data_IF_330363330184
#
_entry.id   IF_330363330184
#
_cell.length_a   1.000
_cell.length_b   1.000
_cell.length_c   1.000
_cell.angle_alpha   90.00
_cell.angle_beta   90.00
_cell.angle_gamma   90.00
#
_symmetry.space_group_name_H-M   'P 1'
#
loop_
_entity.id
_entity.type
_entity.pdbx_description
1 polymer ?
#
# COMPACT_ATOMS: atom_id res chain seq x y z
N UNK A 1 -22.66 -0.92 16.34
CA UNK A 1 -22.29 -0.12 15.58
C UNK A 1 -21.65 -0.29 13.77
N UNK A 2 -22.76 -0.45 12.93
CA UNK A 2 -22.29 -0.67 11.89
C UNK A 2 -20.80 -0.41 11.51
N UNK A 3 -20.02 -1.21 11.58
CA UNK A 3 -18.36 -0.72 10.72
C UNK A 3 -18.60 -0.74 9.41
N UNK A 4 -19.11 0.88 9.19
CA UNK A 4 -19.24 1.63 7.65
C UNK A 4 -17.44 1.77 7.08
N UNK A 5 -16.93 0.37 6.56
CA UNK A 5 -15.47 0.91 5.59
C UNK A 5 -15.36 1.62 5.23
N UNK A 6 -14.34 2.63 5.11
CA UNK A 6 -14.06 3.23 4.33
C UNK A 6 -15.04 3.19 2.46
N UNK A 7 -14.59 1.97 2.43
CA UNK A 7 -15.64 1.46 1.00
C UNK A 7 -16.75 1.91 1.01
N UNK A 8 -17.89 1.21 2.05
CA UNK A 8 -19.25 1.33 2.30
C UNK A 8 -19.13 3.17 2.04
N UNK A 9 -18.62 3.82 2.44
CA UNK A 9 -18.60 5.55 3.17
C UNK A 9 -18.51 5.94 1.55
N UNK A 10 -17.74 5.20 0.80
CA UNK A 10 -17.19 6.01 -0.97
C UNK A 10 -18.59 5.87 -1.48
N UNK A 11 -18.56 4.19 -1.69
CA UNK A 11 -19.62 3.84 -2.62
C UNK A 11 -21.35 5.17 -2.12
N UNK A 12 -21.26 5.36 -0.57
CA UNK A 12 -22.20 5.87 -0.07
C UNK A 12 -22.65 7.18 -0.86
N UNK A 13 -21.62 8.26 -0.87
CA UNK A 13 -21.02 9.33 -1.78
C UNK A 13 -21.14 8.81 -3.49
N UNK A 14 -21.07 7.96 -3.61
CA UNK A 14 -21.22 7.69 -5.12
C UNK A 14 -22.94 7.82 -5.35
N UNK A 15 -23.39 7.24 -4.79
CA UNK A 15 -25.13 7.32 -4.73
C UNK A 15 -25.92 8.47 -4.68
N UNK A 16 -25.43 9.55 -3.50
CA UNK A 16 -26.00 10.42 -2.98
C UNK A 16 -24.96 11.33 -2.82
N UNK A 17 -24.34 12.05 -3.56
CA UNK A 17 -23.31 13.07 -3.29
C UNK A 17 -23.76 14.23 -2.33
N UNK A 18 -24.77 14.86 -3.11
CA UNK A 18 -25.42 16.09 -2.09
C UNK A 18 -25.55 15.53 -0.76
N UNK A 19 -25.81 14.27 -0.53
CA UNK A 19 -25.38 14.46 1.12
C UNK A 19 -24.22 14.98 1.75
N UNK A 20 -23.00 14.46 1.54
CA UNK A 20 -21.97 14.15 1.87
C UNK A 20 -21.28 15.66 1.40
N UNK A 21 -21.79 15.90 0.28
CA UNK A 21 -20.59 17.11 -0.79
C UNK A 21 -21.50 18.32 -0.69
N UNK A 22 -20.68 19.26 -0.49
CA UNK A 22 -21.04 20.90 -0.91
C UNK A 22 -21.74 20.87 -2.66
N UNK A 23 -21.10 19.92 -3.47
CA UNK A 23 -20.85 20.32 -5.03
C UNK A 23 -19.94 18.85 -5.16
N UNK A 24 -20.23 18.54 -6.19
CA UNK A 24 -19.68 17.33 -7.55
C UNK A 24 -18.45 17.40 -7.81
N UNK A 25 -17.11 18.13 -6.81
CA UNK A 25 -16.25 18.06 -7.70
C UNK A 25 -14.90 17.41 -6.67
N UNK A 26 -13.63 16.81 -7.63
CA UNK A 26 -12.74 15.87 -6.93
C UNK A 26 -12.11 16.86 -5.90
N UNK A 27 -12.08 17.87 -5.15
CA UNK A 27 -11.55 18.20 -4.89
C UNK A 27 -12.15 18.53 -2.85
N UNK A 28 -13.63 18.72 -3.42
CA UNK A 28 -14.79 18.26 -2.11
C UNK A 28 -15.24 16.66 -1.72
N UNK A 29 -14.36 15.98 -2.43
CA UNK A 29 -14.46 14.24 -2.75
C UNK A 29 -13.83 14.28 -1.85
N UNK A 30 -12.17 14.88 -2.03
CA UNK A 30 -10.75 14.89 -1.55
C UNK A 30 -10.92 15.20 -0.10
N UNK A 31 -11.40 16.65 0.04
CA UNK A 31 -11.28 17.06 1.33
C UNK A 31 -12.09 16.40 2.35
N UNK A 32 -13.35 15.70 2.17
CA UNK A 32 -14.17 15.14 2.87
C UNK A 32 -13.37 13.87 3.14
N UNK A 33 -12.75 12.80 2.09
CA UNK A 33 -12.24 11.84 2.11
C UNK A 33 -10.80 11.80 3.57
N UNK A 34 -10.09 12.49 3.33
CA UNK A 34 -8.78 13.16 3.93
C UNK A 34 -9.56 13.19 5.53
N UNK A 35 -10.26 14.43 5.80
CA UNK A 35 -10.62 14.44 6.77
C UNK A 35 -11.47 13.31 7.68
N UNK A 36 -12.22 12.53 7.07
CA UNK A 36 -12.64 10.91 7.52
C UNK A 36 -11.67 10.26 8.00
N UNK A 37 -10.71 10.51 6.97
CA UNK A 37 -9.30 9.17 7.17
C UNK A 37 -8.63 10.11 8.60
N UNK A 38 -8.24 10.80 8.68
CA UNK A 38 -7.69 11.39 9.78
C UNK A 38 -7.94 11.25 11.39
N UNK A 39 -9.59 11.59 11.24
CA UNK A 39 -10.76 10.75 12.30
C UNK A 39 -10.30 9.60 12.39
N UNK A 40 -10.03 8.25 11.90
CA UNK A 40 -10.08 6.93 12.00
C UNK A 40 -8.64 7.07 12.87
N UNK A 41 -8.48 5.85 14.07
CA UNK A 41 -8.05 5.70 14.50
C UNK A 41 -6.83 4.11 13.85
N UNK A 42 -5.86 4.20 14.28
CA UNK A 42 -4.72 2.61 13.70
C UNK A 42 -5.46 1.72 14.29
N UNK A 43 -5.73 0.85 13.78
CA UNK A 43 -6.32 -1.07 14.40
C UNK A 43 -5.38 -1.68 13.99
N UNK A 44 -4.93 -2.44 14.36
CA UNK A 44 -4.59 -3.81 13.96
C UNK A 44 -5.55 -4.72 13.20
N UNK A 45 -5.23 -4.98 12.39
CA UNK A 45 -5.87 -5.61 11.47
C UNK A 45 -5.48 -7.18 11.06
N UNK A 46 -6.25 -7.97 10.97
CA UNK A 46 -5.79 -9.25 10.83
C UNK A 46 -5.98 -9.45 9.23
N UNK A 47 -4.91 -9.83 8.85
CA UNK A 47 -5.04 -10.25 7.08
C UNK A 47 -3.39 -10.19 6.49
N UNK A 48 -4.07 -9.58 5.69
CA UNK A 48 -3.61 -8.58 4.25
C UNK A 48 -5.05 -7.21 3.98
N UNK A 49 -4.76 -6.19 3.58
CA UNK A 49 -5.39 -5.39 2.82
C UNK A 49 -4.59 -4.41 1.73
N UNK A 50 -5.56 -4.57 0.94
CA UNK A 50 -5.54 -3.53 0.24
C UNK A 50 -6.10 -2.29 -0.05
N UNK A 51 -6.11 -1.91 1.25
CA UNK A 51 -6.78 -0.51 1.63
C UNK A 51 -7.11 1.04 0.59
N UNK A 52 -7.78 1.72 1.43
CA UNK A 52 -7.58 3.08 0.47
C UNK A 52 -6.40 3.91 -0.21
N UNK A 53 -5.56 3.12 0.79
CA UNK A 53 -4.13 3.58 0.71
C UNK A 53 -3.21 3.58 -0.77
N UNK A 54 -3.37 2.27 -0.95
CA UNK A 54 -3.30 1.69 -2.15
C UNK A 54 -4.20 1.99 -3.79
N UNK A 55 -5.05 3.02 -2.93
CA UNK A 55 -5.72 3.68 -4.26
C UNK A 55 -4.80 4.50 -5.26
N UNK A 56 -3.97 5.23 -4.18
CA UNK A 56 -3.01 6.55 -4.62
C UNK A 56 -1.90 5.89 -5.62
N UNK A 57 -1.26 4.78 -5.48
CA UNK A 57 -0.69 3.88 -5.90
C UNK A 57 -0.84 3.14 -7.32
N UNK A 58 -2.39 2.95 -7.24
CA UNK A 58 -3.18 2.08 -8.24
C UNK A 58 -2.99 3.36 -9.43
N UNK A 59 -3.55 4.32 -9.05
CA UNK A 59 -4.09 5.66 -9.99
C UNK A 59 -2.46 6.04 -10.33
N UNK A 60 -1.49 6.37 -9.36
CA UNK A 60 0.01 6.49 -10.35
C UNK A 60 0.57 5.71 -11.61
N UNK A 61 0.52 4.12 -11.05
CA UNK A 61 0.36 3.13 -12.45
C UNK A 61 -0.43 3.58 -13.26
N UNK A 62 -1.73 3.42 -13.05
CA UNK A 62 -2.91 3.57 -14.06
C UNK A 62 -2.29 4.86 -15.09
N UNK A 63 -2.20 5.99 -14.83
CA UNK A 63 -1.93 7.09 -15.38
C UNK A 63 -0.05 7.17 -16.28
N UNK A 64 0.72 5.90 -15.42
CA UNK A 64 2.33 6.39 -15.73
C UNK A 64 2.83 7.21 -15.48
N UNK A 65 2.45 7.94 -13.64
CA UNK A 65 3.33 8.86 -13.08
C UNK A 65 4.41 8.29 -12.40
N UNK A 66 5.56 9.06 -12.43
CA UNK A 66 6.67 8.35 -11.88
C UNK A 66 6.94 8.32 -10.13
N UNK A 67 6.07 9.30 -9.69
CA UNK A 67 5.74 9.76 -8.38
C UNK A 67 3.94 9.73 -7.74
N UNK A 68 3.86 9.80 -6.17
CA UNK A 68 2.16 9.38 -6.27
C UNK A 68 2.47 10.86 -5.03
N UNK A 69 3.42 11.47 -5.27
CA UNK A 69 3.53 12.63 -4.07
C UNK A 69 2.24 13.55 -4.77
N UNK A 70 2.32 13.52 -6.30
CA UNK A 70 1.13 14.41 -6.92
C UNK A 70 -0.49 14.28 -6.03
N UNK A 71 -0.87 12.89 -5.30
CA UNK A 71 -1.59 12.81 -4.72
C UNK A 71 -2.98 12.48 -5.54
N UNK A 72 -4.02 11.06 -5.54
CA UNK A 72 -4.60 10.58 -6.58
C UNK A 72 -5.86 11.39 -7.40
N UNK A 73 -5.88 12.99 -6.60
CA UNK A 73 -6.92 14.32 -6.63
C UNK A 73 -5.97 14.61 -7.94
N UNK A 74 -4.52 15.16 -8.10
CA UNK A 74 -4.11 16.10 -8.77
C UNK A 74 -3.87 14.90 -9.98
N UNK A 75 -2.94 13.73 -9.57
CA UNK A 75 -3.48 12.87 -11.15
C UNK A 75 -4.65 12.52 -11.80
N UNK A 76 -5.64 12.41 -11.32
CA UNK A 76 -7.10 12.47 -12.33
C UNK A 76 -7.32 13.85 -12.56
N UNK A 77 -7.37 14.78 -12.06
CA UNK A 77 -7.82 16.31 -12.77
C UNK A 77 -6.99 16.72 -13.66
N UNK A 78 -5.76 16.07 -13.76
CA UNK A 78 -4.61 16.61 -14.75
C UNK A 78 -5.06 15.78 -16.16
N UNK A 79 -5.51 14.83 -15.53
CA UNK A 79 -6.33 13.60 -17.20
C UNK A 79 -6.99 14.28 -16.94
N UNK A 80 -8.23 14.92 -16.50
CA UNK A 80 -9.54 15.03 -16.93
C UNK A 80 -9.66 16.96 -17.50
N UNK A 81 -8.26 17.45 -17.76
CA UNK A 81 -8.19 18.82 -18.04
C UNK A 81 -8.85 19.97 -17.35
N UNK A 82 -8.52 19.39 -15.79
CA UNK A 82 -8.44 20.63 -15.53
C UNK A 82 -10.50 20.84 -14.60
N UNK A 83 -10.73 19.46 -15.42
CA UNK A 83 -12.46 19.41 -15.17
C UNK A 83 -12.68 18.66 -13.99
N UNK A 84 -13.17 19.66 -13.14
CA UNK A 84 -13.64 19.25 -11.50
C UNK A 84 -14.48 18.06 -11.64
N UNK A 85 -15.59 18.41 -12.29
CA UNK A 85 -17.02 17.61 -12.39
C UNK A 85 -16.71 16.21 -12.84
N UNK A 86 -15.67 16.27 -13.75
CA UNK A 86 -15.75 15.08 -14.70
C UNK A 86 -14.56 14.37 -14.14
N UNK A 87 -13.55 14.93 -13.04
CA UNK A 87 -12.68 14.35 -12.52
C UNK A 87 -13.09 13.65 -11.17
N UNK A 88 -14.26 14.12 -10.65
CA UNK A 88 -15.42 13.56 -9.38
C UNK A 88 -15.69 12.40 -10.37
N UNK A 89 -16.56 12.54 -11.31
CA UNK A 89 -16.97 11.01 -11.97
C UNK A 89 -15.83 10.31 -12.35
N UNK A 90 -14.82 10.29 -12.53
CA UNK A 90 -13.53 9.50 -12.97
C UNK A 90 -13.23 8.97 -12.05
N UNK A 91 -12.44 9.37 -10.96
CA UNK A 91 -12.51 9.08 -8.94
C UNK A 91 -13.32 7.53 -9.44
N UNK A 92 -14.30 7.99 -9.09
CA UNK A 92 -15.09 6.09 -8.97
C UNK A 92 -15.60 5.71 -10.22
N UNK A 93 -15.26 5.87 -11.20
CA UNK A 93 -14.40 5.01 -12.38
C UNK A 93 -13.76 3.84 -12.02
N UNK A 94 -12.57 4.72 -11.60
CA UNK A 94 -11.18 4.21 -11.20
C UNK A 94 -11.35 2.83 -9.75
N UNK A 95 -12.09 3.82 -9.02
CA UNK A 95 -12.03 3.04 -7.69
C UNK A 95 -13.30 1.91 -7.89
N UNK A 96 -13.78 1.63 -8.74
CA UNK A 96 -14.73 0.26 -8.67
C UNK A 96 -13.85 -0.60 -9.58
N UNK A 97 -12.96 0.06 -10.47
CA UNK A 97 -11.91 -1.29 -10.98
C UNK A 97 -11.04 -1.46 -10.09
N UNK A 98 -10.05 -0.18 -8.95
CA UNK A 98 -9.02 -0.90 -7.82
C UNK A 98 -10.28 -1.93 -7.05
N UNK A 99 -11.04 -1.71 -6.62
CA UNK A 99 -11.98 -2.73 -5.93
C UNK A 99 -12.16 -4.31 -6.42
N UNK A 100 -11.73 -4.34 -7.78
CA UNK A 100 -11.58 -5.84 -8.41
C UNK A 100 -10.60 -6.17 -8.14
N UNK A 101 -9.70 -5.21 -8.06
CA UNK A 101 -8.04 -6.46 -7.49
C UNK A 101 -8.14 -7.40 -5.94
N UNK A 102 -7.78 -8.21 -6.60
CA UNK A 102 -7.75 -9.55 -5.81
C UNK A 102 -6.02 -9.96 -5.45
N UNK A 103 -5.65 -10.44 -4.71
CA UNK A 103 -4.43 -11.40 -4.78
C UNK A 103 -4.72 -12.90 -5.76
N UNK A 104 -3.91 -13.11 -6.52
CA UNK A 104 -3.65 -14.37 -7.70
C UNK A 104 -2.67 -15.25 -7.49
N UNK A 105 -1.38 -15.02 -6.73
CA UNK A 105 -0.73 -15.50 -5.98
C UNK A 105 0.28 -15.23 -4.99
N UNK A 106 1.06 -15.92 -4.26
CA UNK A 106 1.67 -15.47 -2.98
C UNK A 106 2.80 -16.60 -2.89
N UNK A 107 4.06 -15.84 -2.96
CA UNK A 107 5.18 -16.55 -2.38
C UNK A 107 6.00 -15.93 -1.26
N UNK A 108 6.56 -17.04 -0.81
CA UNK A 108 7.66 -16.41 0.19
C UNK A 108 8.66 -16.70 0.03
N UNK A 109 10.01 -16.34 0.79
CA UNK A 109 10.97 -16.82 1.27
C UNK A 109 11.64 -16.54 2.35
N UNK A 110 12.19 -17.00 3.28
CA UNK A 110 13.17 -17.08 4.52
C UNK A 110 14.85 -16.48 4.39
N UNK A 111 14.25 -15.50 5.36
CA UNK A 111 15.60 -14.68 5.80
C UNK A 111 16.65 -15.17 6.50
N UNK A 112 18.09 -15.42 6.31
CA UNK A 112 18.90 -16.10 6.80
C UNK A 112 19.82 -15.28 7.39
N UNK A 113 20.52 -16.03 8.44
CA UNK A 113 21.55 -15.00 9.56
C UNK A 113 22.46 -14.04 8.62
N UNK A 114 22.65 -14.03 7.96
CA UNK A 114 23.26 -13.37 7.31
C UNK A 114 22.27 -12.08 6.46
N UNK A 115 21.06 -12.45 6.15
CA UNK A 115 19.91 -11.14 5.54
C UNK A 115 20.34 -10.48 6.89
N UNK A 116 19.57 -11.19 7.72
CA UNK A 116 19.34 -10.11 8.93
C UNK A 116 20.19 -9.15 9.61
N UNK A 117 21.87 -9.55 9.81
CA UNK A 117 22.59 -9.20 9.70
C UNK A 117 22.67 -7.70 8.89
N UNK A 118 22.43 -7.89 7.87
CA UNK A 118 23.21 -7.24 6.67
C UNK A 118 22.13 -5.67 6.75
N UNK A 119 20.68 -6.29 7.42
CA UNK A 119 19.85 -5.34 7.76
C UNK A 119 20.01 -4.22 9.33
N UNK A 120 20.93 -4.68 10.06
CA UNK A 120 21.82 -4.26 11.01
C UNK A 120 22.52 -3.45 11.02
N UNK A 121 23.83 -3.76 9.69
CA UNK A 121 24.88 -3.19 9.35
C UNK A 121 24.67 -1.68 8.85
N UNK A 122 24.51 -0.60 9.74
CA UNK A 122 24.54 0.95 9.51
C UNK A 122 25.40 1.19 8.35
N UNK A 123 26.85 0.59 8.43
CA UNK A 123 27.60 0.42 6.49
C UNK A 123 26.79 0.16 5.57
N UNK A 124 25.53 -1.02 5.57
CA UNK A 124 25.26 -1.99 4.08
C UNK A 124 24.18 -1.67 3.78
N UNK A 125 23.25 -1.40 4.99
CA UNK A 125 21.74 -1.56 4.65
C UNK A 125 21.10 -0.31 4.39
N UNK A 126 19.82 -0.09 3.55
CA UNK A 126 20.13 1.15 3.06
C UNK A 126 18.47 2.01 3.83
N UNK A 127 18.12 1.40 4.99
CA UNK A 127 16.59 1.87 5.60
C UNK A 127 16.92 2.25 7.13
N UNK A 128 16.62 3.19 7.22
CA UNK A 128 16.61 3.49 8.92
C UNK A 128 15.39 4.51 9.19
N UNK A 129 15.08 4.53 10.21
CA UNK A 129 14.16 5.68 10.76
C UNK A 129 14.30 6.30 11.42
N UNK A 130 14.35 7.86 10.18
CA UNK A 130 15.21 8.84 10.93
C UNK A 130 14.59 9.84 11.24
N UNK A 131 14.78 10.11 12.99
CA UNK A 131 14.80 11.61 13.19
C UNK A 131 15.44 12.35 14.52
N UNK A 132 16.96 11.11 14.29
CA UNK A 132 17.74 11.88 15.66
C UNK A 132 19.24 11.25 15.12
N UNK A 133 20.50 11.82 15.92
CA UNK A 133 21.57 11.15 15.97
C UNK A 133 22.08 9.75 15.34
N UNK A 134 23.36 9.62 15.20
CA UNK A 134 23.86 8.37 13.88
C UNK A 134 23.55 7.19 15.42
N UNK A 135 23.61 7.17 16.53
CA UNK A 135 23.66 6.36 18.09
C UNK A 135 22.31 5.73 18.22
N UNK A 136 21.31 6.64 17.23
CA UNK A 136 20.05 6.48 17.73
C UNK A 136 18.83 6.07 16.63
N UNK A 137 19.67 5.31 15.20
CA UNK A 137 19.60 4.99 14.42
C UNK A 137 18.66 3.93 14.30
N UNK A 138 17.07 3.12 14.15
CA UNK A 138 16.96 1.83 14.37
C UNK A 138 17.04 1.50 13.45
N UNK A 139 16.78 -0.02 12.81
CA UNK A 139 16.55 -0.87 11.68
C UNK A 139 15.23 -0.96 11.24
N UNK A 140 14.50 -0.50 10.57
CA UNK A 140 13.03 -0.45 10.16
C UNK A 140 11.97 -1.86 10.31
N UNK A 141 13.57 -2.93 10.21
CA UNK A 141 12.24 -4.58 11.00
C UNK A 141 13.42 -4.91 11.91
N UNK A 142 12.49 -5.07 13.18
CA UNK A 142 13.00 -5.41 14.37
C UNK A 142 13.09 -7.25 14.33
N UNK A 143 14.39 -8.00 13.98
CA UNK A 143 14.36 -9.27 13.27
C UNK A 143 13.40 -10.09 12.63
N UNK A 144 13.66 -9.04 11.81
CA UNK A 144 13.23 -9.70 10.35
C UNK A 144 13.39 -11.05 10.13
N UNK A 145 12.42 -12.34 9.48
CA UNK A 145 12.22 -13.34 9.81
C UNK A 145 12.13 -13.96 8.01
N UNK A 146 11.54 -14.10 7.65
CA UNK A 146 10.93 -14.17 5.87
C UNK A 146 10.26 -12.83 5.41
N UNK A 147 9.74 -12.72 4.06
CA UNK A 147 8.81 -12.00 3.43
C UNK A 147 8.30 -13.05 2.70
N UNK A 148 7.15 -12.45 1.87
CA UNK A 148 5.92 -12.60 1.38
C UNK A 148 5.70 -11.61 0.54
N UNK A 149 5.62 -12.15 -0.76
CA UNK A 149 5.30 -11.19 -1.95
C UNK A 149 3.83 -11.78 -2.70
N UNK A 150 3.08 -10.77 -2.69
CA UNK A 150 1.67 -10.99 -3.40
C UNK A 150 1.67 -10.46 -4.46
N UNK A 151 1.38 -11.01 -5.63
CA UNK A 151 0.94 -10.58 -6.68
C UNK A 151 -0.40 -10.45 -7.45
N UNK A 152 -0.81 -9.00 -7.57
CA UNK A 152 -2.32 -8.98 -8.01
C UNK A 152 -2.63 -8.91 -9.29
N UNK A 153 -3.63 -9.42 -9.36
CA UNK A 153 -4.65 -9.86 -10.22
C UNK A 153 -4.49 -8.68 -11.34
N UNK A 154 -5.34 -9.01 -12.90
CA UNK A 154 -5.15 -7.55 -13.36
C UNK A 154 -3.99 -6.69 -13.74
N UNK A 155 -2.88 -7.43 -13.91
CA UNK A 155 -1.52 -7.26 -13.68
C UNK A 155 -1.53 -5.92 -12.90
N UNK A 156 -1.89 -6.04 -11.83
CA UNK A 156 -1.96 -4.39 -11.09
C UNK A 156 -0.18 -4.85 -10.07
N UNK A 157 0.60 -5.72 -10.15
CA UNK A 157 1.65 -5.42 -9.72
C UNK A 157 1.69 -6.22 -8.43
N UNK A 158 2.57 -5.78 -7.23
CA UNK A 158 3.11 -6.74 -6.47
C UNK A 158 3.21 -5.61 -5.13
N UNK A 159 2.58 -6.57 -4.09
CA UNK A 159 2.74 -6.25 -2.63
C UNK A 159 3.88 -6.83 -2.15
N UNK A 160 4.92 -6.20 -0.85
CA UNK A 160 5.98 -6.96 0.05
C UNK A 160 5.20 -6.52 1.45
N UNK A 161 5.39 -7.80 2.13
CA UNK A 161 5.23 -8.16 3.31
C UNK A 161 6.69 -8.56 4.23
N UNK A 162 7.21 -8.21 5.07
CA UNK A 162 7.90 -8.72 5.80
C UNK A 162 7.83 -8.96 7.17
N UNK A 163 7.78 -10.10 7.48
CA UNK A 163 7.68 -11.25 8.52
C UNK A 163 8.57 -10.59 10.02
N UNK A 164 8.14 -10.04 10.72
CA UNK A 164 8.95 -9.87 11.92
C UNK A 164 8.38 -9.57 13.30
N UNK A 165 8.91 -10.46 14.13
CA UNK A 165 8.44 -11.03 15.81
C UNK A 165 7.20 -11.39 15.66
N UNK A 166 6.94 -12.31 14.83
CA UNK A 166 5.23 -12.69 14.80
C UNK A 166 4.70 -11.90 14.03
N UNK A 167 4.70 -10.85 13.62
CA UNK A 167 4.03 -9.83 12.80
C UNK A 167 4.21 -9.57 11.34
N UNK A 168 3.35 -9.17 10.48
CA UNK A 168 3.67 -8.83 9.15
C UNK A 168 3.76 -7.67 9.01
N UNK A 169 4.74 -6.78 8.52
CA UNK A 169 4.59 -5.39 8.16
C UNK A 169 4.37 -5.34 6.44
N UNK A 170 3.28 -4.17 6.01
CA UNK A 170 3.23 -4.49 4.68
C UNK A 170 3.76 -2.60 4.40
N UNK A 171 4.72 -3.35 3.25
CA UNK A 171 5.13 -1.96 2.97
C UNK A 171 3.85 -1.30 2.09
N UNK A 172 4.20 0.35 2.36
CA UNK A 172 3.28 1.28 1.37
C UNK A 172 3.71 1.39 0.20
N UNK A 173 4.03 0.36 -0.86
CA UNK A 173 4.03 0.49 -2.39
C UNK A 173 3.96 -0.24 -3.44
N UNK A 174 3.26 0.18 -3.93
CA UNK A 174 2.84 -0.77 -5.20
C UNK A 174 3.92 -0.70 -6.20
N UNK A 175 4.80 -2.32 -6.09
CA UNK A 175 5.58 -2.69 -7.24
C UNK A 175 5.66 -2.76 -8.20
N UNK A 176 5.69 -2.64 -9.60
CA UNK A 176 5.24 -2.94 -10.63
C UNK A 176 5.39 -4.29 -11.28
N UNK A 177 7.16 -5.04 -10.79
CA UNK A 177 6.99 -5.84 -11.14
C UNK A 177 8.13 -6.58 -10.45
N UNK A 178 8.43 -8.42 -10.83
CA UNK A 178 9.40 -8.40 -9.51
C UNK A 178 10.62 -8.00 -9.34
N UNK A 179 11.47 -7.50 -10.53
CA UNK A 179 12.86 -6.85 -10.42
C UNK A 179 12.91 -5.63 -9.25
N UNK A 180 11.47 -4.78 -9.63
CA UNK A 180 11.52 -3.95 -8.50
C UNK A 180 11.50 -4.31 -7.23
N UNK A 181 10.89 -5.10 -6.72
CA UNK A 181 10.83 -5.94 -6.00
C UNK A 181 12.17 -7.09 -5.17
N UNK A 182 13.34 -7.36 -5.94
CA UNK A 182 14.40 -7.81 -6.14
C UNK A 182 15.41 -6.92 -5.71
N UNK A 183 15.00 -5.60 -6.48
CA UNK A 183 15.91 -4.47 -5.54
C UNK A 183 15.64 -3.52 -4.45
N UNK A 184 14.38 -4.07 -4.04
CA UNK A 184 13.64 -3.94 -2.26
C UNK A 184 14.38 -4.71 -1.70
N UNK A 185 14.32 -5.70 -1.80
CA UNK A 185 14.69 -7.01 -1.30
C UNK A 185 16.41 -7.22 -0.81
N UNK A 186 17.08 -6.59 -1.74
CA UNK A 186 18.16 -6.85 -2.26
C UNK A 186 18.60 -5.22 -1.54
N UNK A 187 17.72 -4.14 -1.15
CA UNK A 187 18.26 -3.38 -0.57
C UNK A 187 18.78 -3.49 1.11
N UNK A 188 16.90 -3.70 1.41
CA UNK A 188 17.24 -4.12 2.83
C UNK A 188 17.61 -5.11 3.84
N UNK A 189 18.15 -6.53 2.87
CA UNK A 189 18.48 -7.74 3.33
C UNK A 189 20.02 -8.47 2.62
N UNK A 190 20.24 -7.72 1.65
CA UNK A 190 21.11 -8.35 0.86
C UNK A 190 20.42 -9.05 0.33
N UNK A 191 21.89 -10.07 -0.18
CA UNK A 191 21.27 -11.22 -1.52
C UNK A 191 19.75 -11.97 -1.41
N UNK A 192 18.70 -11.71 -2.61
CA UNK A 192 17.77 -12.47 -2.27
C UNK A 192 17.64 -13.82 -2.50
N UNK A 193 16.58 -14.49 -1.25
CA UNK A 193 16.93 -15.32 -1.25
C UNK A 193 15.54 -16.25 -2.33
N UNK A 194 15.73 -17.14 -2.75
CA UNK A 194 14.46 -18.22 -3.96
C UNK A 194 12.87 -18.04 -3.16
N UNK A 195 12.66 -17.47 -3.70
CA UNK A 195 10.74 -17.06 -3.40
C UNK A 195 10.43 -18.30 -4.01
N UNK A 196 9.74 -19.49 -3.49
CA UNK A 196 8.61 -20.63 -3.20
C UNK A 196 7.16 -20.04 -3.20
N UNK A 197 6.14 -20.35 -3.88
CA UNK A 197 4.62 -20.44 -3.60
C UNK A 197 4.01 -20.89 -2.73
N UNK A 198 3.40 -20.66 -2.33
CA UNK A 198 2.67 -21.05 -0.61
C UNK A 198 1.04 -20.30 -1.11
N UNK A 199 -0.18 -21.40 -0.25
CA UNK A 199 -1.40 -21.30 -0.45
C UNK A 199 -2.12 -19.93 0.19
N UNK A 200 -2.86 -19.18 -0.74
CA UNK A 200 -3.50 -17.97 -0.88
C UNK A 200 -3.78 -17.51 0.72
N UNK A 201 -4.45 -18.96 1.14
CA UNK A 201 -5.30 -19.42 2.84
C UNK A 201 -4.35 -18.69 3.82
N UNK A 202 -3.02 -18.80 3.47
CA UNK A 202 -1.84 -18.92 4.36
C UNK A 202 -2.09 -17.50 5.21
N UNK A 203 -2.38 -16.35 4.09
CA UNK A 203 -2.64 -14.57 4.21
C UNK A 203 -3.96 -14.76 5.58
N UNK A 204 -5.03 -15.02 5.33
CA UNK A 204 -6.21 -15.03 6.66
C UNK A 204 -5.56 -14.99 8.18
N UNK A 205 -4.10 -15.39 8.03
CA UNK A 205 -4.05 -15.68 9.78
C UNK A 205 -2.75 -14.89 10.17
N UNK A 206 -2.88 -14.28 8.95
CA UNK A 206 -1.51 -12.77 9.41
C UNK A 206 -1.80 -11.80 10.30
N UNK A 207 -1.09 -11.00 11.16
CA UNK A 207 -1.44 -9.92 12.11
C UNK A 207 -0.18 -8.82 11.61
N UNK A 208 -0.74 -7.81 10.89
CA UNK A 208 -0.02 -6.45 10.78
C UNK A 208 -0.44 -5.38 11.55
N UNK A 209 0.38 -4.16 11.41
CA UNK A 209 -0.05 -2.83 11.57
C UNK A 209 -0.15 -1.92 9.95
N UNK A 210 -1.40 -1.21 10.28
CA UNK A 210 -2.15 -0.31 9.25
C UNK A 210 -1.11 0.82 9.71
#
# INVERSE_FOLDING_TARGET
MNKNTIKDLILSIEQRPTMFLRNKTIDALSDFLNGYLMGCRKEIMKGYSIDFWFFHEFIKNYYNYSYSTSGWTNMILEHCCDDQEKAFHVFFQRYHEFMKISVESVYKADLKESNSIFHFDMTKGKNLVVNLDLEQLEPVYKNPKSYIVLKLSLNNGFILLVESNNLFYQERKLFKNLSEIDHEISSLFGTAQQLHPIAIETLNNLEYYT
#
